data_IF_494609906273
#
_entry.id   IF_494609906273
#
_cell.length_a   1.000
_cell.length_b   1.000
_cell.length_c   1.000
_cell.angle_alpha   90.00
_cell.angle_beta   90.00
_cell.angle_gamma   90.00
#
_symmetry.space_group_name_H-M   'P 1'
#
loop_
_entity.id
_entity.type
_entity.pdbx_description
1 polymer ?
#
# COMPACT_ATOMS: atom_id res chain seq x y z
N UNK A 1 4.61 8.52 -26.97
CA UNK A 1 5.81 9.28 -25.92
C UNK A 1 6.25 8.27 -25.47
N UNK A 2 7.26 8.10 -25.61
CA UNK A 2 8.58 7.06 -24.15
C UNK A 2 8.18 7.53 -23.27
N UNK A 3 7.90 6.63 -21.96
CA UNK A 3 8.33 7.16 -20.55
C UNK A 3 9.41 6.94 -20.40
N UNK A 4 10.19 8.18 -20.12
CA UNK A 4 11.68 8.24 -20.53
C UNK A 4 11.38 8.30 -18.54
N UNK A 5 12.22 7.55 -17.61
CA UNK A 5 12.06 7.16 -16.03
C UNK A 5 12.85 8.37 -15.52
N UNK A 6 13.02 9.57 -15.33
CA UNK A 6 13.52 10.58 -14.63
C UNK A 6 12.27 11.20 -14.25
N UNK A 7 10.48 11.04 -14.68
CA UNK A 7 9.24 11.55 -13.89
C UNK A 7 8.10 10.60 -13.43
N UNK A 8 8.78 10.00 -13.35
CA UNK A 8 7.44 8.68 -13.59
C UNK A 8 7.52 8.11 -11.69
N UNK A 9 7.11 9.18 -10.76
CA UNK A 9 6.86 9.07 -9.21
C UNK A 9 4.94 8.97 -9.13
N UNK A 10 5.07 7.99 -8.65
CA UNK A 10 3.46 7.48 -8.28
C UNK A 10 3.23 7.89 -6.87
N UNK A 11 4.18 8.40 -6.36
CA UNK A 11 3.97 8.92 -4.92
C UNK A 11 5.21 10.32 -4.32
N UNK A 12 5.25 11.09 -3.89
CA UNK A 12 6.11 12.06 -3.22
C UNK A 12 6.11 12.36 -2.10
N UNK A 13 6.27 12.04 -0.65
CA UNK A 13 6.80 12.88 0.45
C UNK A 13 7.45 14.09 0.40
N UNK A 14 7.60 15.11 0.70
CA UNK A 14 8.36 15.64 0.83
C UNK A 14 8.40 17.01 1.82
N UNK A 15 9.22 16.75 3.29
CA UNK A 15 9.00 17.43 4.25
C UNK A 15 7.88 17.10 5.56
N UNK A 16 7.55 15.99 5.10
CA UNK A 16 6.25 15.66 6.06
C UNK A 16 6.05 15.30 7.54
N UNK A 17 5.72 16.16 7.69
CA UNK A 17 5.72 16.22 9.47
C UNK A 17 4.03 16.42 9.88
N UNK A 18 3.94 15.09 10.90
CA UNK A 18 2.10 15.33 11.27
C UNK A 18 2.56 14.81 13.00
N UNK A 19 1.50 15.36 13.43
CA UNK A 19 1.22 15.11 14.87
C UNK A 19 -0.22 15.07 15.63
N UNK A 20 -0.52 14.18 17.00
CA UNK A 20 -1.61 14.16 17.44
C UNK A 20 -1.52 15.29 18.63
N UNK A 21 -1.98 16.27 18.65
CA UNK A 21 -2.21 17.21 20.44
C UNK A 21 -0.54 17.17 20.14
N UNK A 22 0.54 17.39 21.18
CA UNK A 22 1.70 17.77 21.62
C UNK A 22 2.50 16.91 21.05
N UNK A 23 1.52 15.43 20.91
CA UNK A 23 2.71 13.95 20.71
C UNK A 23 2.87 13.93 19.01
N UNK A 24 4.33 14.35 18.46
CA UNK A 24 4.83 14.33 17.37
C UNK A 24 4.82 12.51 16.67
N UNK A 25 5.04 12.55 15.66
CA UNK A 25 4.66 11.13 15.21
C UNK A 25 5.66 11.19 13.60
N UNK A 26 5.82 11.93 13.04
CA UNK A 26 6.22 12.22 11.67
C UNK A 26 7.01 13.12 12.02
N UNK A 27 8.47 13.15 11.30
CA UNK A 27 9.19 14.81 11.32
C UNK A 27 9.78 14.41 9.89
N UNK A 28 9.88 15.43 9.05
CA UNK A 28 10.57 15.92 8.10
C UNK A 28 10.96 14.82 7.12
N UNK A 29 9.55 13.47 6.80
CA UNK A 29 9.77 12.70 6.00
C UNK A 29 10.10 12.99 4.80
N UNK A 30 10.36 12.20 4.25
CA UNK A 30 10.97 12.53 2.56
C UNK A 30 10.99 11.12 2.09
N UNK A 31 10.44 10.43 0.85
CA UNK A 31 10.13 9.41 0.57
C UNK A 31 9.32 9.64 -0.92
N UNK A 32 9.95 9.21 -2.24
CA UNK A 32 9.92 9.30 -3.30
C UNK A 32 9.51 7.43 -4.10
N UNK A 33 8.38 7.57 -4.34
CA UNK A 33 8.29 6.29 -4.76
C UNK A 33 7.76 6.33 -6.67
N UNK A 34 8.59 5.26 -7.19
CA UNK A 34 7.85 5.14 -8.68
C UNK A 34 6.66 3.95 -9.19
N UNK A 35 6.21 4.97 -9.95
CA UNK A 35 4.72 4.35 -10.86
C UNK A 35 5.21 2.48 -10.58
N UNK A 36 4.35 1.62 -10.04
CA UNK A 36 4.40 0.03 -10.62
C UNK A 36 5.81 -0.86 -9.14
N UNK A 37 5.98 0.34 -8.54
CA UNK A 37 6.71 -0.19 -7.49
C UNK A 37 6.10 -1.25 -6.44
N UNK A 38 6.80 -1.94 -6.06
CA UNK A 38 6.17 -2.48 -4.40
C UNK A 38 7.06 -2.20 -2.96
N UNK A 39 6.67 -0.82 -2.45
CA UNK A 39 7.59 -0.54 -1.05
C UNK A 39 6.71 -1.46 -0.32
N UNK A 40 8.19 -2.21 0.87
CA UNK A 40 7.87 -2.58 2.03
C UNK A 40 8.31 -1.35 3.18
N UNK A 41 6.88 -0.95 3.35
CA UNK A 41 7.30 0.09 5.12
C UNK A 41 7.43 -0.58 6.53
N UNK A 42 8.77 -0.83 7.01
CA UNK A 42 8.75 -1.45 8.01
C UNK A 42 9.16 -0.81 9.14
N UNK A 43 9.12 -1.20 10.73
CA UNK A 43 9.15 -0.15 11.73
C UNK A 43 8.77 -1.06 13.19
N UNK A 44 9.32 -0.10 14.20
CA UNK A 44 8.94 -0.38 14.97
C UNK A 44 7.46 -0.01 15.69
N UNK A 45 6.94 -0.66 16.13
CA UNK A 45 5.40 -0.18 16.63
C UNK A 45 5.06 0.80 17.45
N UNK A 46 4.17 1.61 16.70
CA UNK A 46 3.88 3.05 17.08
C UNK A 46 4.90 4.32 16.42
N UNK A 47 6.44 3.74 15.68
CA UNK A 47 6.56 4.70 14.86
C UNK A 47 6.30 5.17 13.51
N UNK A 48 4.71 5.68 13.36
CA UNK A 48 3.73 6.54 12.69
C UNK A 48 3.56 5.80 11.43
N UNK A 49 3.87 4.50 11.03
CA UNK A 49 3.57 3.94 10.01
C UNK A 49 2.35 4.18 9.21
N UNK A 50 1.43 3.56 10.31
CA UNK A 50 0.00 3.58 9.55
C UNK A 50 -0.56 5.47 9.89
N UNK A 51 0.19 6.05 10.32
CA UNK A 51 -0.26 7.70 10.69
C UNK A 51 0.55 8.01 9.10
N UNK A 52 1.36 7.48 8.97
CA UNK A 52 1.73 7.76 7.26
C UNK A 52 0.89 7.08 6.06
N UNK A 53 0.54 6.17 5.91
CA UNK A 53 -0.78 5.59 5.23
C UNK A 53 -1.78 6.60 5.18
N UNK A 54 -1.92 6.86 6.28
CA UNK A 54 -3.61 7.70 6.36
C UNK A 54 -3.24 9.06 5.59
N UNK A 55 -2.12 9.56 6.30
CA UNK A 55 -1.61 10.98 5.23
C UNK A 55 -1.49 10.98 3.79
N UNK A 56 -1.03 9.61 3.30
CA UNK A 56 -1.14 9.15 2.00
C UNK A 56 -2.34 9.47 1.34
N UNK A 57 -3.85 8.68 1.71
CA UNK A 57 -4.91 8.16 2.12
C UNK A 57 -5.66 9.82 1.65
N UNK A 58 -5.00 11.00 2.40
CA UNK A 58 -5.79 11.83 2.78
C UNK A 58 -6.45 12.35 3.70
N UNK A 59 -6.72 11.03 4.21
CA UNK A 59 -7.70 11.33 6.04
C UNK A 59 -7.14 12.44 6.71
N UNK A 60 -5.84 12.34 6.89
CA UNK A 60 -4.88 12.88 8.26
C UNK A 60 -3.99 13.47 7.36
N UNK A 61 -3.79 14.52 6.40
CA UNK A 61 -3.27 15.67 5.75
C UNK A 61 -2.06 16.21 6.64
N UNK A 62 -0.65 16.28 6.47
CA UNK A 62 0.36 16.80 6.70
C UNK A 62 0.12 17.87 7.62
N UNK A 63 0.73 18.23 8.69
CA UNK A 63 0.76 19.63 8.89
C UNK A 63 2.20 20.58 8.64
N UNK A 64 2.89 19.39 8.20
CA UNK A 64 3.97 20.35 7.53
C UNK A 64 4.52 19.48 6.35
N UNK A 65 4.88 20.44 5.39
CA UNK A 65 5.31 19.32 4.12
C UNK A 65 4.38 19.22 2.96
N UNK A 66 4.05 18.17 2.17
CA UNK A 66 3.47 17.87 0.98
C UNK A 66 3.43 15.96 0.44
N UNK A 67 2.37 16.04 0.31
CA UNK A 67 2.24 14.35 -0.44
C UNK A 67 1.55 14.56 -1.74
N UNK A 68 2.19 14.37 -2.79
CA UNK A 68 1.86 14.28 -3.77
C UNK A 68 1.94 13.09 -4.36
N UNK A 69 0.40 13.23 -5.64
CA UNK A 69 -0.21 11.42 -5.64
C UNK A 69 -0.20 12.01 -7.46
N UNK A 70 0.28 10.82 -8.23
CA UNK A 70 -0.32 11.07 -9.73
C UNK A 70 -2.25 11.21 -9.60
N UNK A 71 -2.06 12.28 -10.21
CA UNK A 71 -3.87 12.57 -10.37
C UNK A 71 -4.00 13.14 -11.85
N UNK A 72 -4.27 12.06 -12.64
CA UNK A 72 -5.12 12.50 -14.17
C UNK A 72 -3.81 12.78 -14.95
N UNK A 73 -2.41 12.01 -15.04
CA UNK A 73 -1.35 12.59 -15.56
C UNK A 73 -0.37 13.60 -15.25
N UNK A 74 -0.94 14.14 -13.65
CA UNK A 74 -0.10 15.24 -12.95
C UNK A 74 0.27 14.90 -11.78
N UNK A 75 0.67 15.64 -10.78
CA UNK A 75 1.15 15.06 -9.79
C UNK A 75 0.50 16.32 -8.76
N UNK A 76 -0.05 15.69 -7.97
CA UNK A 76 -1.49 17.10 -6.91
C UNK A 76 -1.24 16.31 -5.91
N UNK A 77 -1.63 17.27 -4.89
CA UNK A 77 -1.56 17.14 -3.45
C UNK A 77 -2.59 15.93 -2.89
N UNK A 78 -2.16 15.37 -1.97
CA UNK A 78 -3.35 14.09 -1.34
C UNK A 78 -4.06 14.81 -0.23
N UNK A 79 -4.33 15.88 -0.77
CA UNK A 79 -4.88 16.56 1.07
C UNK A 79 -6.31 16.03 1.75
N UNK A 80 -7.04 14.82 0.79
CA UNK A 80 -8.40 14.42 0.51
C UNK A 80 -8.29 12.92 0.09
N UNK A 81 -8.95 11.88 0.39
CA UNK A 81 -8.80 10.85 -0.04
C UNK A 81 -9.72 11.43 -1.87
N UNK A 82 -9.20 10.08 -2.57
CA UNK A 82 -9.65 10.63 -4.12
C UNK A 82 -9.26 8.81 -4.35
N UNK A 83 -10.35 8.54 -5.88
CA UNK A 83 -10.25 7.49 -6.32
C UNK A 83 -8.86 6.85 -6.80
N UNK A 84 -7.46 7.47 -7.45
CA UNK A 84 -6.36 7.20 -7.59
C UNK A 84 -5.66 6.79 -6.23
N UNK A 85 -6.39 6.33 -5.10
CA UNK A 85 -5.67 6.25 -3.86
C UNK A 85 -6.47 4.93 -2.86
N UNK A 86 -6.63 3.45 -3.50
CA UNK A 86 -6.81 2.50 -2.21
C UNK A 86 -6.58 2.43 -1.03
N UNK A 87 -6.98 1.66 -0.07
CA UNK A 87 -6.55 1.03 1.44
C UNK A 87 -6.68 -0.23 1.51
N UNK A 88 -6.30 -1.41 2.02
CA UNK A 88 -6.80 -2.16 2.47
C UNK A 88 -6.16 -2.34 4.01
N UNK A 89 -7.33 -2.30 5.49
CA UNK A 89 -7.34 -2.20 6.44
C UNK A 89 -6.80 -3.86 7.22
N UNK A 90 -5.75 -3.77 7.87
CA UNK A 90 -5.78 -5.16 8.93
C UNK A 90 -7.25 -5.65 9.38
N UNK A 91 -7.83 -5.01 10.01
CA UNK A 91 -9.18 -5.36 9.96
C UNK A 91 -10.40 -4.79 8.91
N UNK A 92 -10.50 -6.02 8.15
CA UNK A 92 -11.95 -6.01 7.36
C UNK A 92 -12.77 -5.15 7.45
N UNK A 93 -13.12 -4.61 6.12
CA UNK A 93 -14.03 -3.65 6.14
C UNK A 93 -14.43 -3.63 5.25
N UNK A 94 -15.26 -4.92 4.89
CA UNK A 94 -16.12 -5.24 4.63
C UNK A 94 -17.58 -5.38 4.92
N UNK A 95 -18.44 -4.74 4.15
CA UNK A 95 -20.02 -5.30 4.68
C UNK A 95 -20.92 -6.34 4.96
N UNK A 96 -21.27 -6.29 6.14
CA UNK A 96 -21.26 -8.05 6.65
C UNK A 96 -22.81 -8.40 5.96
N UNK A 97 -23.72 -7.79 5.78
CA UNK A 97 -24.86 -7.92 5.10
C UNK A 97 -24.79 -7.97 3.27
N UNK A 98 -23.58 -7.73 2.85
CA UNK A 98 -23.30 -7.89 1.67
C UNK A 98 -22.81 -9.29 0.99
N UNK A 99 -23.15 -9.93 0.02
CA UNK A 99 -22.21 -10.61 -0.36
C UNK A 99 -20.66 -10.61 -0.46
N UNK A 100 -19.37 -10.97 -1.23
CA UNK A 100 -18.43 -10.83 -1.66
C UNK A 100 -18.75 -9.85 -2.91
N UNK A 101 -19.10 -10.43 -3.81
CA UNK A 101 -19.52 -9.71 -5.06
C UNK A 101 -20.37 -8.42 -4.96
N UNK A 102 -21.25 -8.04 -4.21
CA UNK A 102 -21.68 -6.83 -3.72
C UNK A 102 -20.87 -6.01 -2.74
N UNK A 103 -20.45 -6.61 -1.97
CA UNK A 103 -18.91 -5.90 -1.68
C UNK A 103 -18.20 -5.74 -2.61
N UNK A 104 -17.69 -6.01 -3.64
CA UNK A 104 -16.73 -5.25 -4.35
C UNK A 104 -17.45 -5.06 -5.69
N UNK A 105 -18.33 -4.94 -5.84
CA UNK A 105 -19.58 -3.61 -6.49
C UNK A 105 -19.68 -2.82 -6.10
N UNK A 106 -19.56 -2.60 -4.94
CA UNK A 106 -20.01 -0.88 -4.04
C UNK A 106 -19.30 -0.14 -4.32
N UNK A 107 -18.02 -0.02 -4.59
CA UNK A 107 -17.02 1.00 -4.94
C UNK A 107 -17.68 2.12 -6.45
N UNK A 108 -18.17 1.15 -7.18
CA UNK A 108 -18.22 1.57 -8.56
C UNK A 108 -20.16 1.72 -8.31
N UNK A 109 -20.43 1.43 -7.65
CA UNK A 109 -22.29 1.47 -7.57
C UNK A 109 -22.17 3.41 -6.98
N UNK A 110 -21.13 3.54 -6.38
CA UNK A 110 -21.06 5.04 -5.29
C UNK A 110 -20.57 6.23 -5.91
N UNK A 111 -19.37 5.60 -6.91
CA UNK A 111 -18.52 6.53 -7.38
C UNK A 111 -19.56 6.35 -8.91
N UNK A 112 -20.44 5.78 -9.71
CA UNK A 112 -20.73 5.91 -11.34
C UNK A 112 -22.45 6.51 -10.84
N UNK A 113 -22.69 6.19 -9.56
CA UNK A 113 -24.25 6.67 -9.84
C UNK A 113 -24.81 7.46 -8.75
N UNK A 114 -25.68 8.21 -8.57
CA UNK A 114 -26.50 9.31 -7.87
C UNK A 114 -27.42 8.01 -7.01
N UNK A 115 -27.77 8.91 -5.84
CA UNK A 115 -29.42 8.06 -5.27
C UNK A 115 -30.05 8.39 -6.10
N UNK A 116 -30.63 9.49 -7.29
CA UNK A 116 -31.13 10.18 -7.56
C UNK A 116 -31.59 9.47 -9.38
N UNK A 117 -30.69 9.24 -9.78
CA UNK A 117 -30.57 8.09 -11.14
C UNK A 117 -30.84 6.93 -10.54
N UNK A 118 -30.54 6.48 -9.19
CA UNK A 118 -30.50 4.64 -9.43
C UNK A 118 -32.52 5.09 -8.96
N UNK A 119 -32.99 5.60 -8.18
CA UNK A 119 -34.49 5.55 -8.03
C UNK A 119 -35.96 5.78 -9.34
N UNK A 120 -34.90 6.98 -10.35
CA UNK A 120 -35.80 7.71 -11.47
C UNK A 120 -35.61 7.12 -12.98
N UNK A 121 -34.13 6.09 -12.79
CA UNK A 121 -33.64 5.53 -14.19
C UNK A 121 -33.52 3.59 -14.20
N UNK A 122 -34.59 3.11 -14.02
CA UNK A 122 -35.05 1.76 -13.38
C UNK A 122 -34.17 0.95 -14.65
N UNK A 123 -34.25 1.02 -15.71
CA UNK A 123 -33.80 0.52 -16.84
C UNK A 123 -32.37 0.87 -16.78
N UNK A 124 -31.61 1.85 -16.41
CA UNK A 124 -30.32 2.47 -16.64
C UNK A 124 -29.77 2.05 -15.47
N UNK A 125 -30.41 2.32 -14.39
CA UNK A 125 -29.83 1.18 -13.33
C UNK A 125 -29.73 -0.33 -13.25
N UNK A 126 -30.59 -0.94 -13.54
CA UNK A 126 -30.41 -2.35 -13.64
C UNK A 126 -29.44 -3.00 -14.76
N UNK A 127 -29.13 -2.03 -15.96
CA UNK A 127 -27.82 -2.03 -17.13
C UNK A 127 -26.41 -1.93 -16.25
N UNK A 128 -26.46 -1.00 -15.54
CA UNK A 128 -25.24 -0.70 -14.88
C UNK A 128 -24.99 -1.51 -13.56
N UNK A 129 -26.12 -1.96 -12.95
CA UNK A 129 -25.67 -2.64 -11.88
C UNK A 129 -25.50 -4.20 -12.10
N UNK A 130 -26.15 -4.69 -13.51
CA UNK A 130 -25.11 -6.18 -13.94
C UNK A 130 -24.23 -6.02 -14.76
N UNK A 131 -23.62 -4.48 -15.21
CA UNK A 131 -21.81 -4.45 -15.11
C UNK A 131 -20.88 -4.09 -14.33
N UNK A 132 -21.53 -3.25 -13.22
CA UNK A 132 -20.81 -3.54 -12.11
C UNK A 132 -20.87 -5.23 -11.07
N UNK A 133 -21.58 -5.93 -11.00
CA UNK A 133 -21.27 -7.25 -10.87
C UNK A 133 -20.31 -8.41 -11.44
N UNK A 134 -20.44 -8.20 -12.82
CA UNK A 134 -19.86 -8.76 -13.98
C UNK A 134 -18.65 -8.50 -13.86
N UNK A 135 -18.09 -6.99 -13.38
CA UNK A 135 -16.47 -6.59 -13.62
C UNK A 135 -16.55 -6.76 -11.88
N UNK A 136 -17.13 -6.74 -11.21
CA UNK A 136 -17.18 -7.22 -9.57
C UNK A 136 -16.29 -8.57 -9.78
N UNK A 137 -17.10 -9.72 -10.28
CA UNK A 137 -16.81 -11.22 -10.65
C UNK A 137 -15.41 -11.89 -11.46
N UNK A 138 -15.15 -10.45 -11.99
CA UNK A 138 -13.53 -10.97 -12.64
C UNK A 138 -12.64 -10.56 -11.99
N UNK A 139 -12.85 -9.25 -10.86
CA UNK A 139 -11.90 -8.90 -9.20
C UNK A 139 -11.48 -10.68 -9.03
N UNK A 140 -12.98 -10.51 -8.46
CA UNK A 140 -13.06 -12.06 -7.41
C UNK A 140 -12.31 -13.32 -8.27
N UNK A 141 -12.80 -13.01 -9.40
CA UNK A 141 -11.68 -14.53 -10.13
C UNK A 141 -10.03 -14.03 -10.22
N UNK A 142 -9.85 -12.97 -10.05
CA UNK A 142 -8.44 -12.72 -10.34
C UNK A 142 -7.69 -12.97 -8.97
N UNK A 143 -8.70 -12.67 -7.96
CA UNK A 143 -7.98 -12.89 -6.48
C UNK A 143 -8.49 -14.38 -5.95
N UNK A 144 -8.70 -15.64 -6.63
CA UNK A 144 -9.05 -16.54 -6.65
C UNK A 144 -10.19 -16.67 -5.84
N UNK A 145 -11.29 -16.08 -5.85
CA UNK A 145 -12.39 -16.15 -5.04
C UNK A 145 -13.49 -16.23 -6.36
N UNK A 146 -13.55 -16.85 -7.66
CA UNK A 146 -14.30 -17.43 -8.12
C UNK A 146 -15.62 -17.68 -7.95
N UNK A 147 -15.43 -18.90 -7.11
CA UNK A 147 -16.09 -20.09 -6.42
C UNK A 147 -17.32 -19.45 -4.73
N UNK A 148 -16.69 -18.07 -4.40
CA UNK A 148 -16.74 -17.35 -3.15
C UNK A 148 -17.82 -15.96 -3.57
N UNK A 149 -18.44 -16.26 -4.21
CA UNK A 149 -18.90 -15.00 -4.78
C UNK A 149 -20.07 -14.42 -4.15
N UNK A 150 -20.82 -15.29 -3.50
CA UNK A 150 -22.30 -15.00 -3.15
C UNK A 150 -21.75 -15.57 -1.42
N UNK A 151 -20.92 -15.35 -1.07
CA UNK A 151 -20.65 -15.91 0.40
C UNK A 151 -20.56 -14.19 1.16
N UNK A 152 -21.42 -14.27 2.37
CA UNK A 152 -21.50 -12.99 3.05
C UNK A 152 -19.94 -13.22 3.72
N UNK A 153 -20.02 -12.33 4.71
CA UNK A 153 -18.09 -11.99 5.17
C UNK A 153 -17.99 -12.96 6.11
N UNK A 154 -19.70 -13.56 7.33
CA UNK A 154 -19.66 -13.76 8.19
C UNK A 154 -19.27 -15.84 7.88
N UNK A 155 -19.46 -16.17 6.65
CA UNK A 155 -18.98 -17.32 6.00
C UNK A 155 -17.92 -17.61 5.30
N UNK A 156 -16.81 -16.41 5.39
CA UNK A 156 -15.75 -16.71 4.80
C UNK A 156 -14.80 -16.54 5.63
N UNK A 157 -13.24 -17.56 5.50
CA UNK A 157 -12.38 -17.35 6.35
C UNK A 157 -11.71 -16.00 6.38
N UNK A 158 -10.68 -15.64 6.79
CA UNK A 158 -9.60 -14.95 7.12
C UNK A 158 -9.39 -13.91 6.18
N UNK A 159 -8.32 -14.99 5.64
CA UNK A 159 -8.22 -15.06 3.89
C UNK A 159 -8.77 -14.70 2.96
N UNK A 160 -9.97 -15.22 2.99
CA UNK A 160 -10.80 -14.86 2.00
C UNK A 160 -11.74 -13.66 2.24
N UNK A 161 -11.34 -12.98 2.80
CA UNK A 161 -12.13 -12.03 3.68
C UNK A 161 -11.01 -10.47 2.95
N UNK A 162 -9.71 -11.37 3.48
CA UNK A 162 -8.77 -9.87 3.28
C UNK A 162 -8.65 -10.02 1.60
N UNK A 163 -8.90 -11.05 0.57
CA UNK A 163 -8.19 -11.11 -1.03
C UNK A 163 -9.90 -10.42 -1.58
N UNK A 164 -11.23 -10.25 -0.91
CA UNK A 164 -12.44 -9.36 -0.99
C UNK A 164 -12.44 -8.37 -0.85
N UNK A 165 -11.34 -7.72 0.37
CA UNK A 165 -11.40 -6.32 0.55
C UNK A 165 -10.04 -5.95 -0.62
N UNK A 166 -9.19 -6.73 -0.73
CA UNK A 166 -8.02 -6.12 -1.88
C UNK A 166 -8.96 -6.04 -3.56
N UNK A 167 -9.65 -7.07 -3.91
CA UNK A 167 -10.29 -6.37 -4.90
C UNK A 167 -11.21 -5.75 -4.78
N UNK A 168 -11.60 -4.94 -3.87
CA UNK A 168 -12.47 -3.83 -4.07
C UNK A 168 -11.78 -2.73 -3.81
N UNK A 169 -10.75 -3.04 -3.47
CA UNK A 169 -9.65 -2.00 -3.70
C UNK A 169 -9.53 -1.39 -5.20
N UNK A 170 -8.79 -2.83 -5.85
CA UNK A 170 -8.91 -3.23 -7.19
C UNK A 170 -9.33 -2.53 -8.22
N UNK A 171 -10.62 -2.73 -7.73
CA UNK A 171 -11.79 -2.58 -8.96
C UNK A 171 -11.98 -1.10 -9.15
N UNK A 172 -11.75 0.13 -8.12
CA UNK A 172 -11.53 1.04 -8.09
C UNK A 172 -10.48 1.54 -9.46
N UNK A 173 -9.74 1.15 -9.47
CA UNK A 173 -8.28 0.93 -11.09
C UNK A 173 -7.72 2.17 -10.03
N UNK A 174 -6.99 1.73 -9.00
CA UNK A 174 -6.01 3.19 -8.40
C UNK A 174 -4.66 3.12 -8.60
N UNK A 175 -4.35 4.21 -8.44
CA UNK A 175 -2.89 4.35 -8.77
C UNK A 175 -1.78 4.19 -8.10
N UNK A 176 -2.36 3.81 -6.36
CA UNK A 176 -1.71 3.97 -5.32
C UNK A 176 -2.59 2.78 -4.43
N UNK A 177 -2.20 1.50 -4.19
CA UNK A 177 -2.75 1.02 -2.79
C UNK A 177 -1.97 0.56 -1.68
N UNK A 178 -1.98 0.86 -0.96
CA UNK A 178 -1.92 0.50 0.64
C UNK A 178 -2.90 -0.29 1.06
N UNK A 179 -1.46 -0.81 1.44
CA UNK A 179 -1.50 -2.17 3.13
C UNK A 179 -1.58 -2.15 3.90
N UNK A 180 -2.23 -2.04 4.58
CA UNK A 180 -1.60 -1.79 6.47
C UNK A 180 -1.83 -3.37 6.94
N UNK A 181 -0.93 -4.07 7.18
CA UNK A 181 -0.55 -5.38 7.99
C UNK A 181 -1.64 -6.35 7.31
N UNK A 182 -1.83 -6.87 6.03
CA UNK A 182 -2.53 -7.52 5.30
C UNK A 182 -2.60 -9.29 5.58
N UNK A 183 -1.28 -9.54 6.26
CA UNK A 183 -1.07 -10.46 6.38
C UNK A 183 -1.71 -11.09 7.90
N UNK A 184 -1.49 -10.11 9.31
CA UNK A 184 -1.00 -10.03 10.38
C UNK A 184 -2.35 -11.36 11.42
N UNK A 185 -3.52 -11.49 10.39
CA UNK A 185 -4.87 -12.00 11.18
C UNK A 185 -4.95 -13.87 10.55
N UNK A 186 -3.80 -14.02 10.04
CA UNK A 186 -3.60 -15.05 8.82
C UNK A 186 -2.43 -16.48 9.42
N UNK A 187 -3.50 -17.45 9.14
CA UNK A 187 -2.56 -18.69 9.73
C UNK A 187 -1.60 -18.67 7.93
N UNK A 188 -0.12 -19.60 8.36
CA UNK A 188 0.76 -19.77 7.37
C UNK A 188 0.49 -20.01 6.08
N UNK A 189 -0.82 -21.04 5.73
CA UNK A 189 -0.71 -21.61 4.39
C UNK A 189 -1.58 -20.27 3.65
N UNK A 190 -2.93 -19.99 4.65
CA UNK A 190 -3.38 -18.43 3.80
C UNK A 190 -2.37 -17.31 3.77
N UNK A 191 -1.18 -16.48 4.60
CA UNK A 191 -0.60 -15.98 4.40
C UNK A 191 0.77 -16.18 2.86
N UNK A 192 0.68 -17.28 3.05
CA UNK A 192 1.39 -18.01 1.84
C UNK A 192 0.89 -17.48 0.35
N UNK A 193 -0.33 -17.69 0.42
CA UNK A 193 -1.52 -17.99 -0.92
C UNK A 193 -1.83 -15.99 -1.23
N UNK A 194 -1.73 -15.52 -0.30
CA UNK A 194 -1.94 -14.08 0.34
C UNK A 194 -0.79 -13.13 -1.04
N UNK A 195 0.60 -13.46 0.24
CA UNK A 195 1.78 -12.96 -0.41
C UNK A 195 2.28 -13.27 -1.97
N UNK A 196 1.62 -14.66 -2.82
CA UNK A 196 1.85 -15.01 -3.72
C UNK A 196 0.79 -13.99 -4.79
N UNK A 197 -0.13 -14.28 -4.60
CA UNK A 197 -1.40 -13.41 -5.13
C UNK A 197 -1.15 -11.97 -5.42
N UNK A 198 -0.16 -10.87 -4.59
CA UNK A 198 0.17 -9.73 -4.74
C UNK A 198 1.51 -9.69 -5.53
N UNK A 199 2.51 -10.61 -5.47
CA UNK A 199 3.56 -10.83 -6.37
C UNK A 199 2.90 -11.11 -7.79
N UNK A 200 2.05 -11.87 -7.87
CA UNK A 200 1.02 -11.95 -9.33
C UNK A 200 0.80 -10.55 -9.94
N UNK A 201 0.29 -9.68 -8.86
CA UNK A 201 0.33 -7.83 -8.84
C UNK A 201 0.64 -7.29 -9.47
N UNK A 202 1.86 -7.51 -9.19
CA UNK A 202 3.34 -6.85 -9.18
C UNK A 202 4.38 -7.58 -10.42
N UNK A 203 3.82 -8.64 -10.62
CA UNK A 203 4.53 -9.40 -11.92
C UNK A 203 3.53 -8.73 -13.52
N UNK A 204 2.47 -8.44 -13.04
CA UNK A 204 1.64 -8.11 -14.02
C UNK A 204 2.08 -6.66 -14.54
N UNK A 205 2.50 -5.77 -13.43
CA UNK A 205 2.84 -4.17 -13.34
C UNK A 205 4.27 -4.55 -14.37
N UNK A 206 4.91 -5.52 -14.12
CA UNK A 206 6.69 -5.22 -14.45
C UNK A 206 6.09 -5.42 -15.73
N UNK A 207 5.43 -6.67 -16.24
CA UNK A 207 5.48 -7.12 -17.53
C UNK A 207 4.79 -5.77 -18.34
N UNK A 208 3.56 -4.76 -18.00
CA UNK A 208 3.20 -4.02 -18.55
C UNK A 208 4.65 -2.59 -18.30
N UNK A 209 4.98 -2.64 -17.63
CA UNK A 209 6.21 -1.36 -17.03
C UNK A 209 7.67 -1.91 -18.63
N UNK A 210 7.63 -3.35 -18.82
CA UNK A 210 8.52 -3.88 -20.26
C UNK A 210 8.55 -3.78 -21.66
N UNK A 211 6.91 -3.87 -21.59
CA UNK A 211 6.30 -3.66 -22.42
C UNK A 211 6.20 -1.69 -23.01
N UNK A 212 7.04 -1.13 -22.11
CA UNK A 212 6.55 0.62 -22.13
C UNK A 212 5.70 1.33 -22.06
N UNK A 213 4.49 0.35 -21.46
CA UNK A 213 3.47 1.49 -20.83
C UNK A 213 3.40 1.26 -19.41
N UNK A 214 2.31 2.26 -18.60
CA UNK A 214 1.91 2.80 -17.49
C UNK A 214 1.82 1.83 -16.68
N UNK A 215 2.65 0.74 -15.54
CA UNK A 215 2.03 -0.08 -14.79
C UNK A 215 0.53 0.79 -14.07
N UNK A 216 0.14 -0.24 -13.67
CA UNK A 216 -1.73 -0.12 -13.32
C UNK A 216 -1.35 0.37 -12.16
N UNK A 217 -0.61 -0.30 -11.26
CA UNK A 217 -0.51 -0.07 -9.65
C UNK A 217 0.77 -0.12 -8.96
N UNK A 218 1.01 1.27 -8.21
CA UNK A 218 2.10 1.05 -7.25
C UNK A 218 0.98 0.80 -6.09
N UNK A 219 3.03 -0.43 -5.05
CA UNK A 219 1.84 -1.25 -3.82
C UNK A 219 2.62 -0.33 -2.77
N UNK A 220 2.12 -0.06 -1.75
CA UNK A 220 2.58 0.04 -0.47
C UNK A 220 2.28 -0.75 0.74
N UNK A 221 2.95 -1.64 1.65
CA UNK A 221 2.54 -2.17 2.25
C UNK A 221 3.47 -1.96 3.47
N UNK A 222 2.80 -1.96 4.49
CA UNK A 222 3.00 -1.85 5.86
C UNK A 222 3.05 -3.25 6.73
N UNK A 223 4.13 -3.68 7.23
CA UNK A 223 4.11 -4.83 8.09
C UNK A 223 5.39 -4.65 9.21
N UNK A 224 5.45 -5.17 9.90
CA UNK A 224 6.19 -5.35 11.36
C UNK A 224 7.38 -6.76 10.79
N UNK A 225 6.44 -7.59 9.87
CA UNK A 225 7.02 -8.90 10.15
C UNK A 225 8.10 -9.08 8.82
N UNK A 226 9.56 -8.81 9.06
CA UNK A 226 10.34 -8.38 8.10
C UNK A 226 10.84 -9.86 6.84
N UNK A 227 10.00 -10.97 6.92
CA UNK A 227 10.09 -11.99 5.86
C UNK A 227 9.43 -11.75 4.85
N UNK A 228 7.71 -11.27 5.45
CA UNK A 228 6.91 -10.66 4.50
C UNK A 228 7.39 -9.32 3.71
N UNK A 229 8.03 -8.56 4.44
CA UNK A 229 8.43 -7.24 3.82
C UNK A 229 9.74 -7.70 2.76
N UNK A 230 10.57 -8.37 3.18
CA UNK A 230 11.46 -9.15 1.95
C UNK A 230 11.47 -9.67 0.99
N UNK A 231 10.22 -10.59 1.10
CA UNK A 231 9.43 -11.29 0.31
C UNK A 231 8.92 -10.82 -0.78
N UNK A 232 7.92 -9.98 -0.59
CA UNK A 232 6.83 -9.04 -1.32
C UNK A 232 7.15 -7.48 -1.74
N UNK A 233 8.19 -6.85 -1.04
CA UNK A 233 8.70 -5.85 -1.35
C UNK A 233 9.81 -5.86 -3.02
N UNK A 234 9.93 -4.63 -3.55
CA UNK A 234 11.06 -4.54 -4.35
C UNK A 234 12.28 -3.19 -3.75
N UNK A 235 11.46 -2.75 -2.77
CA UNK A 235 12.09 -1.83 -2.07
C UNK A 235 11.71 -1.55 -0.89
N UNK A 236 12.54 -1.42 0.04
CA UNK A 236 12.36 -1.63 2.13
C UNK A 236 12.63 -0.73 2.26
N UNK A 237 11.33 0.19 2.76
CA UNK A 237 12.08 1.33 3.39
C UNK A 237 11.65 1.45 4.90
N UNK A 238 12.21 1.62 5.91
CA UNK A 238 12.49 1.70 7.11
C UNK A 238 11.98 2.95 7.74
N UNK A 239 10.77 2.96 8.69
CA UNK A 239 10.29 4.35 9.25
C UNK A 239 11.19 4.31 11.40
N UNK A 240 11.55 4.77 11.53
CA UNK A 240 11.91 4.90 12.89
C UNK A 240 12.11 6.41 13.93
N UNK A 241 11.86 6.22 14.80
CA UNK A 241 11.87 7.37 15.68
C UNK A 241 12.89 6.96 16.66
N UNK A 242 14.45 6.50 16.00
CA UNK A 242 15.85 6.28 16.58
C UNK A 242 16.73 6.68 15.67
N UNK A 243 16.81 8.24 16.06
CA UNK A 243 17.48 8.35 14.92
C UNK A 243 18.34 9.84 15.93
N UNK A 244 19.59 10.41 15.43
CA UNK A 244 20.48 11.15 15.91
C UNK A 244 19.86 12.48 16.01
N UNK A 245 18.50 12.93 16.61
CA UNK A 245 18.10 14.16 16.87
C UNK A 245 18.60 14.72 17.52
N UNK A 246 19.58 14.84 18.51
CA UNK A 246 19.62 15.36 19.41
C UNK A 246 21.09 16.22 19.01
N UNK A 247 21.44 15.26 18.21
CA UNK A 247 23.00 16.11 17.25
C UNK A 247 22.27 17.47 16.30
N UNK A 248 20.68 17.48 15.76
CA UNK A 248 20.14 17.82 15.09
C UNK A 248 19.73 19.45 15.70
N UNK A 249 19.79 19.59 17.55
CA UNK A 249 19.44 20.70 18.56
C UNK A 249 18.31 20.20 18.45
N UNK A 250 17.69 18.68 18.26
CA UNK A 250 16.08 19.02 19.71
C UNK A 250 16.53 18.32 20.48
N UNK A 251 15.37 19.03 21.41
CA UNK A 251 15.34 18.58 23.09
C UNK A 251 14.58 17.43 23.65
N UNK A 252 13.45 17.02 22.40
CA UNK A 252 12.63 15.93 22.23
C UNK A 252 12.92 15.39 21.32
N UNK A 253 11.91 13.81 21.46
CA UNK A 253 12.02 13.07 19.57
C UNK A 253 11.05 14.23 18.83
N UNK A 254 11.13 14.83 17.52
CA UNK A 254 9.99 15.26 16.88
C UNK A 254 9.68 14.56 16.16
N UNK A 255 9.51 13.10 16.40
CA UNK A 255 8.51 11.83 15.72
C UNK A 255 9.65 11.43 14.79
N UNK A 256 8.92 10.24 14.13
CA UNK A 256 10.02 9.13 13.40
C UNK A 256 9.99 9.84 11.95
N UNK A 257 11.34 9.40 11.39
CA UNK A 257 11.56 9.59 9.96
C UNK A 257 12.25 8.32 9.29
N UNK A 258 12.41 8.24 7.79
CA UNK A 258 12.91 7.23 7.03
C UNK A 258 14.52 7.35 7.66
N UNK A 259 15.21 5.86 7.82
CA UNK A 259 16.35 5.87 8.22
C UNK A 259 16.95 4.49 7.42
N UNK A 260 16.14 3.89 6.66
CA UNK A 260 16.52 2.77 5.89
C UNK A 260 15.71 3.01 5.02
N UNK A 261 16.59 2.67 3.35
CA UNK A 261 16.04 2.91 2.00
C UNK A 261 16.83 1.97 1.38
N UNK A 262 16.41 0.70 0.68
CA UNK A 262 17.25 -0.13 -0.02
C UNK A 262 16.43 -1.02 -0.61
N UNK A 263 16.56 -1.42 -2.13
CA UNK A 263 16.45 -2.40 -3.20
C UNK A 263 16.50 -3.64 -2.78
N UNK A 264 14.77 -4.32 -2.96
CA UNK A 264 15.25 -5.93 -2.15
C UNK A 264 15.21 -6.74 -3.00
N UNK A 265 15.59 -7.84 -3.32
CA UNK A 265 15.28 -8.85 -3.97
C UNK A 265 14.11 -9.53 -4.75
N UNK A 266 14.08 -9.15 -5.89
CA UNK A 266 12.53 -9.41 -6.57
C UNK A 266 12.58 -11.38 -6.85
N UNK A 267 11.45 -11.71 -5.87
CA UNK A 267 11.14 -13.07 -5.82
C UNK A 267 9.81 -13.22 -6.78
N UNK A 268 9.61 -14.23 -7.31
CA UNK A 268 8.06 -14.84 -8.47
C UNK A 268 7.25 -14.97 -7.77
N UNK A 269 5.86 -15.04 -8.15
CA UNK A 269 4.96 -15.85 -7.16
C UNK A 269 4.95 -17.18 -7.46
N UNK A 270 6.05 -17.76 -7.92
CA UNK A 270 5.98 -19.18 -7.82
C UNK A 270 7.38 -19.46 -7.31
N UNK A 271 8.23 -18.84 -7.09
CA UNK A 271 9.48 -19.38 -6.03
C UNK A 271 8.97 -19.37 -4.59
N UNK A 272 9.20 -20.47 -4.33
CA UNK A 272 9.59 -20.42 -2.60
C UNK A 272 10.89 -19.95 -2.03
N UNK A 273 10.70 -18.93 -1.24
CA UNK A 273 12.09 -18.38 -0.71
C UNK A 273 12.76 -18.87 0.41
N UNK A 274 14.22 -18.72 0.23
CA UNK A 274 15.20 -19.67 1.25
C UNK A 274 15.29 -18.32 1.79
N UNK A 275 15.16 -18.37 3.19
CA UNK A 275 14.43 -17.42 4.03
C UNK A 275 15.88 -17.70 4.57
N UNK A 276 17.23 -17.78 4.23
CA UNK A 276 18.78 -17.87 4.82
C UNK A 276 18.89 -16.54 3.63
N UNK A 277 18.71 -16.52 2.60
CA UNK A 277 19.16 -15.30 1.91
C UNK A 277 18.94 -13.63 2.32
N UNK A 278 17.96 -13.85 3.61
CA UNK A 278 17.18 -12.47 3.82
C UNK A 278 17.92 -12.47 5.58
N UNK A 279 18.40 -13.40 5.78
CA UNK A 279 19.44 -12.75 7.13
C UNK A 279 20.33 -11.60 7.08
N UNK A 280 21.04 -11.33 6.13
CA UNK A 280 21.87 -10.12 5.85
C UNK A 280 21.01 -8.63 5.87
N UNK A 281 19.82 -8.85 5.06
CA UNK A 281 18.96 -7.96 4.95
C UNK A 281 18.33 -7.57 6.39
N UNK A 282 17.92 -8.40 7.19
CA UNK A 282 16.99 -8.45 8.61
C UNK A 282 17.83 -8.09 9.57
N UNK A 283 19.11 -8.53 9.84
CA UNK A 283 20.41 -7.78 10.11
C UNK A 283 20.16 -6.29 10.20
N UNK A 284 20.53 -5.85 9.17
CA UNK A 284 20.38 -4.66 8.77
C UNK A 284 19.60 -3.85 9.29
N UNK A 285 18.37 -4.13 8.56
CA UNK A 285 17.22 -3.87 9.42
C UNK A 285 17.10 -3.60 10.20
N UNK A 286 17.18 -4.56 11.53
CA UNK A 286 17.23 -4.79 12.87
C UNK A 286 18.30 -3.75 13.18
N UNK A 287 19.17 -3.41 13.18
CA UNK A 287 20.20 -2.54 13.47
C UNK A 287 19.99 -1.27 12.88
N UNK A 288 19.85 -0.94 11.83
CA UNK A 288 19.60 0.82 11.49
C UNK A 288 18.00 1.12 12.09
N UNK A 289 16.28 0.21 12.20
CA UNK A 289 15.68 1.03 12.02
C UNK A 289 14.85 0.03 13.61
N UNK A 290 15.37 -0.52 13.93
CA UNK A 290 14.71 -1.38 15.25
C UNK A 290 15.61 -0.88 17.03
N UNK A 291 17.25 -1.06 16.16
CA UNK A 291 18.13 -0.84 17.08
C UNK A 291 17.84 0.63 17.66
N UNK A 292 17.80 1.06 19.27
CA UNK A 292 17.90 2.61 19.75
C UNK A 292 19.10 3.40 20.10
N UNK A 293 19.87 2.22 20.37
CA UNK A 293 21.54 2.31 20.47
C UNK A 293 21.98 2.85 18.98
N UNK A 294 21.81 1.54 18.18
CA UNK A 294 21.97 2.62 16.37
C UNK A 294 21.65 3.99 16.12
N UNK A 295 22.20 4.90 16.15
CA UNK A 295 21.22 6.67 15.71
C UNK A 295 22.29 6.56 14.37
N UNK A 296 20.87 7.34 13.37
CA UNK A 296 21.47 7.61 12.33
C UNK A 296 21.28 9.13 12.09
N UNK A 297 22.22 9.97 11.18
CA UNK A 297 21.79 11.35 10.62
C UNK A 297 20.39 11.21 9.73
N UNK A 298 19.45 11.80 9.72
CA UNK A 298 18.01 11.89 9.10
C UNK A 298 18.45 12.60 7.14
N UNK A 299 19.37 12.41 7.39
CA UNK A 299 20.22 12.60 5.80
C UNK A 299 20.92 11.50 5.23
N UNK A 300 21.59 10.60 6.32
CA UNK A 300 22.60 9.75 5.84
C UNK A 300 21.64 8.69 5.15
N UNK A 301 20.88 8.63 4.72
CA UNK A 301 20.25 7.52 4.16
C UNK A 301 20.76 7.00 3.00
N UNK A 302 21.10 5.27 3.12
CA UNK A 302 21.68 4.81 1.71
C UNK A 302 20.87 4.90 0.63
N UNK A 303 20.99 6.06 -0.22
CA UNK A 303 20.34 5.61 -1.08
C UNK A 303 21.03 4.88 -1.72
N UNK A 304 20.35 3.46 -2.23
CA UNK A 304 20.74 2.90 -3.38
C UNK A 304 20.32 3.33 -4.32
N UNK A 305 20.60 3.55 -5.43
CA UNK A 305 20.18 4.37 -6.32
C UNK A 305 19.55 2.71 -7.41
N UNK A 306 18.41 3.16 -8.05
CA UNK A 306 17.63 2.20 -8.68
C UNK A 306 17.79 2.49 -10.30
N UNK A 307 19.07 1.46 -10.49
CA UNK A 307 19.53 1.39 -11.69
C UNK A 307 19.82 -0.28 -11.68
N UNK A 308 19.13 -0.68 -11.94
CA UNK A 308 19.14 -1.70 -13.15
C UNK A 308 17.70 -2.57 -13.48
#
# INVERSE_FOLDING_TARGET
>A
MTFTDQNNFGLQCKDVSHWFGETKVLFNLNLDVHAGQFVALVGPSGCGKSTLLRAILGTHPPHRGKILTMQNGRLANADRPGRDRGIVYQKYSLYPFLTALDNVALGLKLDQTTTSFRWFNWSGWAKKRSDFRDQAAAFLKKVGLGQAMNLYPGQMSGGMQQRVAIAQALIMEPEIILLDEPFGALDEATREELQEMLLRLYEENAEIKAAGEKPPYTLIIVTHELNEAIRVGDRLVGLSQYWDWKSEGHECSPGATVVYDKSAPVFRSDERPEYELFDDMRKEIRKYVYNPEVLQHCHEHVIVNPTR
#
